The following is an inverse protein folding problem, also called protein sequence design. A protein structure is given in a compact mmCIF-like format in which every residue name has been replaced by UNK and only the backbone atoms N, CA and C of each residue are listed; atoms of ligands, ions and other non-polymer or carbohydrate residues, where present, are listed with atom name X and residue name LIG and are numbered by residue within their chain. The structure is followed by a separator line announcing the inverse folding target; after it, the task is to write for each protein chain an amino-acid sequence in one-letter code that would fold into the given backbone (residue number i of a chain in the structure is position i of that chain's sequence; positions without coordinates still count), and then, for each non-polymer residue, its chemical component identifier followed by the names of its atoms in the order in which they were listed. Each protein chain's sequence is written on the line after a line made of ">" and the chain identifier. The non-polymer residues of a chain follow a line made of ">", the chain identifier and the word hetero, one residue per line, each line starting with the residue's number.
data_IF_874173611547
#
_entry.id   IF_874173611547
#
_cell.length_a   1.000
_cell.length_b   1.000
_cell.length_c   1.000
_cell.angle_alpha   90.00
_cell.angle_beta   90.00
_cell.angle_gamma   90.00
#
_symmetry.space_group_name_H-M   'P 1'
#
loop_
_entity.id
_entity.type
_entity.pdbx_description
1 polymer ?
#
# COMPACT_ATOMS: atom_id res chain seq x y z
N UNK A 1 21.14 11.54 -3.92
CA UNK A 1 20.26 10.30 -3.58
C UNK A 1 18.41 10.59 -4.05
N UNK A 2 18.18 9.88 -5.22
CA UNK A 2 16.82 10.01 -5.61
C UNK A 2 15.91 9.23 -4.60
N UNK A 3 14.81 10.28 -3.80
CA UNK A 3 13.95 9.40 -2.87
C UNK A 3 13.20 8.82 -3.68
N UNK A 4 13.43 7.32 -3.46
CA UNK A 4 12.93 6.26 -3.76
C UNK A 4 11.93 6.35 -3.66
N UNK A 5 9.85 6.34 -4.45
CA UNK A 5 8.96 6.42 -3.76
C UNK A 5 8.98 4.91 -3.74
N UNK A 6 8.00 4.54 -2.53
CA UNK A 6 7.75 2.85 -1.88
C UNK A 6 7.01 2.40 -2.92
N UNK A 7 7.00 1.27 -3.64
CA UNK A 7 6.24 0.65 -4.50
C UNK A 7 5.07 -0.29 -3.41
N UNK A 8 3.79 -0.71 -4.47
CA UNK A 8 3.20 -1.80 -3.58
C UNK A 8 3.43 -2.72 -2.78
N UNK A 9 4.22 -3.52 -3.48
CA UNK A 9 4.80 -4.88 -3.27
C UNK A 9 6.07 -4.52 -1.70
N UNK A 10 6.62 -3.46 -1.93
CA UNK A 10 7.21 -3.05 -0.63
C UNK A 10 6.36 -2.66 0.57
N UNK A 11 5.68 -2.00 0.49
CA UNK A 11 4.40 -1.43 1.44
C UNK A 11 3.77 -2.93 1.67
N UNK A 12 3.83 -3.84 1.06
CA UNK A 12 2.55 -5.29 1.69
C UNK A 12 3.75 -6.20 2.18
N UNK A 13 4.76 -6.21 1.83
CA UNK A 13 6.06 -7.10 2.31
C UNK A 13 6.24 -6.55 3.83
N UNK A 14 6.33 -5.09 3.93
CA UNK A 14 6.38 -4.41 5.70
C UNK A 14 5.50 -4.28 6.01
N UNK A 15 4.29 -4.64 5.57
CA UNK A 15 2.80 -5.08 6.56
C UNK A 15 2.60 -6.37 6.73
N UNK A 16 3.09 -6.87 6.08
CA UNK A 16 2.93 -8.62 6.30
C UNK A 16 4.71 -8.64 7.55
N UNK A 17 5.51 -8.19 7.06
CA UNK A 17 6.49 -8.57 8.43
C UNK A 17 6.01 -8.03 9.72
N UNK A 18 5.93 -7.17 10.14
CA UNK A 18 5.17 -6.34 10.62
C UNK A 18 4.19 -7.04 12.02
N UNK A 19 3.14 -7.86 11.16
CA UNK A 19 2.29 -8.73 11.12
C UNK A 19 2.84 -10.00 12.11
N UNK A 20 3.98 -10.50 11.14
CA UNK A 20 4.97 -11.49 11.69
C UNK A 20 5.18 -11.68 13.46
N UNK A 21 6.05 -9.94 13.48
CA UNK A 21 6.53 -9.31 14.63
C UNK A 21 5.37 -9.57 15.67
N UNK A 22 4.29 -9.26 15.37
CA UNK A 22 2.95 -8.80 16.44
C UNK A 22 2.57 -10.60 16.86
N UNK A 23 2.32 -11.46 15.81
CA UNK A 23 2.50 -12.75 16.13
C UNK A 23 3.29 -13.74 17.02
N UNK A 24 4.41 -13.36 16.84
CA UNK A 24 5.26 -13.66 17.50
C UNK A 24 5.42 -13.31 19.43
N UNK A 25 4.67 -12.83 19.35
CA UNK A 25 4.76 -12.14 20.86
C UNK A 25 6.33 -11.62 21.53
N UNK A 26 6.35 -10.93 20.03
CA UNK A 26 8.39 -10.24 20.72
C UNK A 26 7.72 -8.82 21.01
N UNK A 27 6.79 -8.04 20.86
CA UNK A 27 6.82 -6.82 21.15
C UNK A 27 5.88 -6.57 22.25
N UNK A 28 6.48 -5.34 23.12
CA UNK A 28 6.42 -4.38 24.07
C UNK A 28 5.52 -3.88 23.66
N UNK A 29 3.90 -3.78 24.60
CA UNK A 29 2.72 -3.09 23.93
C UNK A 29 3.05 -1.58 23.93
N UNK A 30 3.81 -0.77 23.89
CA UNK A 30 4.36 0.76 23.53
C UNK A 30 4.66 0.37 22.33
N UNK A 31 5.67 -0.32 21.33
CA UNK A 31 5.99 -1.03 20.01
C UNK A 31 5.05 -1.34 19.48
N UNK A 32 4.02 -1.98 20.05
CA UNK A 32 2.30 -2.48 19.37
C UNK A 32 1.93 -1.29 18.77
N UNK A 33 1.35 -0.21 19.52
CA UNK A 33 1.54 1.01 19.25
C UNK A 33 1.68 1.69 18.11
N UNK A 34 3.62 1.90 18.03
CA UNK A 34 3.87 2.23 16.75
C UNK A 34 3.99 1.72 15.56
N UNK A 35 3.83 -0.14 15.97
CA UNK A 35 3.56 -0.63 14.83
C UNK A 35 2.63 -0.57 13.76
N UNK A 36 1.25 -0.50 14.59
CA UNK A 36 -0.13 -0.51 14.22
C UNK A 36 -0.31 1.11 13.44
N UNK A 37 0.59 1.96 14.14
CA UNK A 37 0.27 3.30 13.75
C UNK A 37 1.30 3.40 12.11
N UNK A 38 2.74 2.70 12.18
CA UNK A 38 3.14 2.35 10.84
C UNK A 38 2.38 1.52 9.70
N UNK A 39 1.59 0.34 9.81
CA UNK A 39 0.99 -0.30 9.45
C UNK A 39 -0.28 0.39 8.47
N UNK A 40 -0.71 1.50 9.31
CA UNK A 40 -2.27 2.28 8.85
C UNK A 40 -1.61 3.24 7.53
N UNK A 41 -0.24 3.77 8.25
CA UNK A 41 0.59 4.71 7.14
C UNK A 41 0.28 3.47 5.79
N UNK A 42 1.14 2.58 5.58
CA UNK A 42 1.10 1.55 4.57
C UNK A 42 0.12 1.44 3.86
N UNK A 43 -1.01 0.66 4.41
CA UNK A 43 -2.39 0.89 4.13
C UNK A 43 -3.21 1.89 3.04
N UNK A 44 -2.82 3.07 3.80
CA UNK A 44 -3.22 4.22 2.77
C UNK A 44 -2.00 4.67 1.86
N UNK A 45 -1.00 4.42 1.74
CA UNK A 45 -0.44 4.46 0.16
C UNK A 45 -0.54 3.24 -0.37
N UNK A 46 -1.10 2.16 -0.09
CA UNK A 46 -1.61 1.11 -0.72
C UNK A 46 -2.75 1.57 -1.71
N UNK A 47 -4.12 1.90 -0.58
CA UNK A 47 -5.17 2.67 -1.19
C UNK A 47 -4.96 3.62 -1.73
N UNK A 48 -3.73 4.46 -2.15
CA UNK A 48 -3.68 5.56 -3.11
C UNK A 48 -3.10 4.91 -4.29
N UNK A 49 -2.79 4.17 -4.41
CA UNK A 49 -2.09 3.02 -5.32
C UNK A 49 -2.90 2.59 -6.07
N UNK A 50 -3.94 1.91 -5.42
CA UNK A 50 -4.60 1.30 -6.16
C UNK A 50 -5.91 1.99 -6.77
N UNK A 51 -6.27 2.95 -5.95
CA UNK A 51 -7.12 4.22 -6.65
C UNK A 51 -6.25 4.54 -7.69
N UNK A 52 -5.29 4.75 -8.07
CA UNK A 52 -4.85 5.72 -9.42
C UNK A 52 -4.48 4.61 -9.95
N UNK A 53 -4.40 3.18 -10.13
CA UNK A 53 -4.46 2.12 -11.08
C UNK A 53 -5.59 2.49 -11.84
N UNK A 54 -6.43 2.26 -10.49
CA UNK A 54 -8.21 2.27 -10.82
C UNK A 54 -8.63 3.22 -12.22
N UNK A 55 -8.30 4.35 -12.22
CA UNK A 55 -8.35 5.74 -12.41
C UNK A 55 -7.74 5.51 -14.06
N UNK A 56 -6.64 5.35 -14.15
CA UNK A 56 -5.81 5.09 -15.19
C UNK A 56 -6.62 3.94 -16.11
N UNK A 57 -7.09 2.86 -15.58
CA UNK A 57 -7.62 1.57 -16.32
C UNK A 57 -9.34 2.20 -16.59
N UNK A 58 -9.82 3.34 -16.12
CA UNK A 58 -11.13 3.83 -16.52
C UNK A 58 -10.85 4.13 -17.65
N UNK A 59 -9.97 5.09 -17.67
CA UNK A 59 -9.57 6.10 -18.40
C UNK A 59 -9.38 5.51 -19.75
N UNK A 60 -8.62 4.48 -19.90
CA UNK A 60 -7.56 3.27 -21.06
C UNK A 60 -9.44 3.26 -21.88
N UNK A 61 -9.90 2.66 -20.51
CA UNK A 61 -11.13 1.64 -21.55
C UNK A 61 -11.91 2.68 -21.70
N UNK A 62 -12.10 3.78 -21.45
CA UNK A 62 -13.24 5.08 -21.75
C UNK A 62 -12.44 5.41 -23.76
N UNK A 63 -10.99 5.49 -23.86
CA UNK A 63 -10.61 5.64 -24.83
C UNK A 63 -10.81 4.63 -25.62
N UNK A 64 -10.64 2.85 -25.20
CA UNK A 64 -11.05 2.37 -26.03
C UNK A 64 -12.48 1.90 -27.11
N UNK A 65 -13.32 2.57 -25.87
CA UNK A 65 -14.91 2.81 -26.53
C UNK A 65 -15.13 3.67 -26.97
N UNK A 66 -14.52 4.97 -27.08
CA UNK A 66 -14.74 6.10 -27.94
C UNK A 66 -13.82 6.05 -29.08
N UNK A 67 -13.04 5.38 -29.36
CA UNK A 67 -12.18 5.21 -30.93
C UNK A 67 -13.14 3.89 -31.50
N UNK A 68 -13.89 3.82 -31.12
CA UNK A 68 -15.26 2.74 -32.01
C UNK A 68 -16.36 3.34 -32.90
N UNK A 69 -16.36 4.62 -32.41
CA UNK A 69 -17.44 5.73 -33.16
C UNK A 69 -16.64 6.52 -34.45
#
# INVERSE_FOLDING_TARGET
>A
MARKKMTYSEAMAEIEQVIKEIENDELDVDLLSVKVKRVAYLLEVCKNKLYKTEQEVEEILKDITNAKE
#
